data_IF_289903038306
#
_entry.id   IF_289903038306
#
_cell.length_a   1.000
_cell.length_b   1.000
_cell.length_c   1.000
_cell.angle_alpha   90.00
_cell.angle_beta   90.00
_cell.angle_gamma   90.00
#
_symmetry.space_group_name_H-M   'P 1'
#
loop_
_entity.id
_entity.type
_entity.pdbx_description
1 polymer ?
#
# COMPACT_ATOMS: atom_id res chain seq x y z
N UNK A 1 2.18 -12.95 5.77
CA UNK A 1 1.29 -12.45 5.09
C UNK A 1 -0.22 -11.73 5.83
N UNK A 2 -0.29 -12.19 5.87
CA UNK A 2 -2.06 -11.41 7.07
C UNK A 2 -1.61 -10.01 7.70
N UNK A 3 -0.55 -10.38 9.11
CA UNK A 3 -0.51 -9.12 9.40
C UNK A 3 0.17 -7.74 8.87
N UNK A 4 1.04 -8.57 7.14
CA UNK A 4 1.35 -6.95 6.44
C UNK A 4 0.22 -6.51 5.92
N UNK A 5 -0.66 -7.12 5.21
CA UNK A 5 -1.78 -6.79 4.92
C UNK A 5 -3.01 -6.09 5.99
N UNK A 6 -2.94 -6.06 6.96
CA UNK A 6 -3.94 -5.42 8.12
C UNK A 6 -3.12 -4.27 8.09
N UNK A 7 -1.75 -4.38 8.80
CA UNK A 7 -0.88 -3.32 8.68
C UNK A 7 -1.13 -2.24 7.38
N UNK A 8 -1.06 -2.72 6.27
CA UNK A 8 -1.54 -1.88 4.83
C UNK A 8 -2.69 -1.22 4.78
N UNK A 9 -3.59 -1.70 5.50
CA UNK A 9 -5.03 -1.38 5.28
C UNK A 9 -5.26 -0.18 6.50
N UNK A 10 -4.35 0.04 7.91
CA UNK A 10 -4.28 0.90 9.01
C UNK A 10 -4.03 2.14 8.15
N UNK A 11 -2.34 1.72 7.40
CA UNK A 11 -2.03 2.79 6.74
C UNK A 11 -2.74 3.05 6.30
N UNK A 12 -3.14 2.84 4.83
CA UNK A 12 -4.28 3.16 3.76
C UNK A 12 -4.98 4.27 4.03
N UNK A 13 -5.48 3.61 5.04
CA UNK A 13 -7.00 4.69 5.99
C UNK A 13 -6.40 6.40 6.22
N UNK A 14 -5.19 6.43 6.54
CA UNK A 14 -4.70 7.14 6.83
C UNK A 14 -4.24 8.22 6.18
N UNK A 15 -4.27 9.34 5.99
CA UNK A 15 -3.68 11.00 5.04
C UNK A 15 -1.57 11.20 5.65
N UNK A 16 -1.48 9.81 5.44
CA UNK A 16 0.24 9.81 5.15
C UNK A 16 0.80 9.38 4.67
N UNK A 17 2.23 9.88 4.15
CA UNK A 17 2.72 9.11 2.79
C UNK A 17 3.61 7.51 3.28
N UNK A 18 3.65 6.97 2.42
CA UNK A 18 3.82 5.53 2.50
C UNK A 18 4.69 5.07 1.83
N UNK A 19 5.85 4.46 1.92
CA UNK A 19 7.11 3.91 1.24
C UNK A 19 7.09 2.32 1.57
N UNK A 20 6.92 1.73 0.26
CA UNK A 20 7.45 -0.06 0.27
C UNK A 20 8.10 0.13 -0.11
N UNK A 21 9.48 -1.16 1.00
CA UNK A 21 10.75 -1.31 0.56
C UNK A 21 10.44 -3.33 0.49
N UNK A 22 11.40 -3.32 -0.13
CA UNK A 22 11.53 -5.05 -0.44
C UNK A 22 12.64 -5.36 -1.54
N UNK A 23 13.13 -6.41 -1.99
CA UNK A 23 13.85 -7.16 -2.74
C UNK A 23 13.00 -7.10 -4.15
N UNK A 24 13.93 -7.47 -5.26
CA UNK A 24 13.38 -7.55 -6.82
C UNK A 24 12.88 -9.12 -6.76
N UNK A 25 11.47 -8.37 -6.77
CA UNK A 25 10.72 -10.01 -7.48
C UNK A 25 9.36 -10.63 -6.17
N UNK A 26 9.59 -9.44 -4.95
CA UNK A 26 8.58 -9.77 -3.70
C UNK A 26 7.25 -9.50 -4.15
N UNK A 27 6.99 -8.39 -5.18
CA UNK A 27 5.74 -8.12 -5.66
C UNK A 27 5.42 -6.40 -4.36
N UNK A 28 6.43 -6.35 -4.12
CA UNK A 28 5.74 -5.33 -3.56
C UNK A 28 5.01 -3.97 -4.00
N UNK A 29 4.79 -3.37 -5.77
CA UNK A 29 3.81 -3.25 -6.55
C UNK A 29 2.35 -3.34 -6.63
N UNK A 30 2.30 -4.41 -5.96
CA UNK A 30 1.00 -5.16 -5.51
C UNK A 30 0.76 -4.59 -4.03
N UNK A 31 1.58 -4.57 -3.15
CA UNK A 31 1.21 -3.87 -1.79
C UNK A 31 1.09 -2.08 -1.82
N UNK A 32 1.85 -1.81 -2.77
CA UNK A 32 1.62 0.09 -3.09
C UNK A 32 0.42 -0.07 -4.08
N UNK A 33 0.02 -0.55 -4.86
CA UNK A 33 -1.40 -0.73 -5.02
C UNK A 33 -2.32 -0.97 -4.46
N UNK A 34 -2.51 -2.20 -3.53
CA UNK A 34 -3.16 -2.04 -2.68
C UNK A 34 -3.48 -0.72 -1.69
N UNK A 35 -2.23 -0.30 -0.79
CA UNK A 35 -2.23 0.72 0.34
C UNK A 35 -3.04 2.00 -0.91
N UNK A 36 -3.14 2.21 -1.95
CA UNK A 36 -3.42 3.35 -2.79
C UNK A 36 -4.76 3.28 -3.05
N UNK A 37 -5.22 2.58 -3.47
CA UNK A 37 -6.86 1.68 -3.61
C UNK A 37 -7.41 1.60 -2.36
N UNK A 38 -6.89 1.62 -1.97
CA UNK A 38 -7.50 1.66 0.13
C UNK A 38 -7.30 2.97 0.33
N UNK A 39 -6.86 4.41 0.21
CA UNK A 39 -6.45 5.33 0.45
C UNK A 39 -7.68 6.38 0.09
N UNK A 40 -7.94 7.68 0.86
CA UNK A 40 -8.40 8.56 1.02
C UNK A 40 -8.58 9.47 -0.22
N UNK A 41 -7.01 9.46 -1.01
CA UNK A 41 -6.30 10.26 -2.15
C UNK A 41 -6.16 9.18 -2.94
N UNK A 42 -6.73 8.53 -3.60
CA UNK A 42 -7.28 8.09 -4.90
C UNK A 42 -7.67 8.55 -6.07
N UNK A 43 -6.33 8.99 -6.44
CA UNK A 43 -6.43 9.78 -8.16
C UNK A 43 -6.15 8.21 -9.15
N UNK A 44 -7.25 8.38 -10.23
CA UNK A 44 -7.08 7.34 -11.22
C UNK A 44 -6.24 7.85 -12.10
N UNK A 45 -5.39 6.44 -12.74
CA UNK A 45 -4.21 5.77 -12.61
C UNK A 45 -2.93 6.52 -12.77
N UNK A 46 -1.82 6.12 -12.38
CA UNK A 46 -0.45 6.06 -13.11
C UNK A 46 -1.14 4.98 -14.32
#
# INVERSE_FOLDING_TARGET
MQQVLDRAARLAASHVPVMVIGETGTGKELLANFVHNHSPVVINPL
#
